data_IF_432968108911
#
_entry.id   IF_432968108911
#
_cell.length_a   1.000
_cell.length_b   1.000
_cell.length_c   1.000
_cell.angle_alpha   90.00
_cell.angle_beta   90.00
_cell.angle_gamma   90.00
#
_symmetry.space_group_name_H-M   'P 1'
#
loop_
_entity.id
_entity.type
_entity.pdbx_description
1 polymer ?
#
# COMPACT_ATOMS: atom_id res chain seq x y z
N UNK A 1 3.29 -3.62 23.91
CA UNK A 1 2.59 -2.29 23.94
C UNK A 1 2.96 -1.51 22.42
N UNK A 2 2.58 -0.39 21.82
CA UNK A 2 3.33 0.24 20.36
C UNK A 2 4.31 1.06 20.64
N UNK A 3 5.29 0.53 19.94
CA UNK A 3 6.72 1.21 19.73
C UNK A 3 6.85 2.77 19.43
N UNK A 4 5.82 2.82 18.35
CA UNK A 4 5.67 4.15 17.22
C UNK A 4 4.53 4.42 17.03
N UNK A 5 4.06 5.44 16.55
CA UNK A 5 2.91 5.84 15.62
C UNK A 5 3.59 6.94 14.59
N UNK A 6 3.42 6.68 13.03
CA UNK A 6 3.78 6.63 12.17
C UNK A 6 2.91 8.06 11.56
N UNK A 7 3.37 9.15 11.30
CA UNK A 7 2.90 10.56 10.61
C UNK A 7 2.26 10.03 9.35
N UNK A 8 0.72 10.40 8.30
CA UNK A 8 0.45 10.76 7.06
C UNK A 8 1.60 10.68 6.20
N UNK A 9 2.67 11.43 6.30
CA UNK A 9 3.93 11.61 5.17
C UNK A 9 4.53 10.61 5.08
N UNK A 10 4.90 10.04 5.95
CA UNK A 10 5.82 8.78 5.99
C UNK A 10 5.53 7.68 5.83
N UNK A 11 3.80 7.13 5.62
CA UNK A 11 3.01 6.60 4.96
C UNK A 11 3.20 6.84 2.91
N UNK A 12 2.91 7.99 2.84
CA UNK A 12 2.90 8.56 1.43
C UNK A 12 4.79 7.89 1.14
N UNK A 13 5.53 8.05 1.75
CA UNK A 13 7.19 7.49 1.83
C UNK A 13 7.12 6.67 1.26
N UNK A 14 6.81 5.69 2.16
CA UNK A 14 6.98 4.57 1.81
C UNK A 14 5.72 3.54 0.62
N UNK A 15 4.86 4.00 0.60
CA UNK A 15 3.95 4.23 -0.68
C UNK A 15 4.79 4.87 -2.23
N UNK A 16 5.74 5.68 -2.33
CA UNK A 16 6.51 5.68 -3.18
C UNK A 16 8.15 5.12 -3.45
N UNK A 17 8.36 4.33 -2.03
CA UNK A 17 8.96 3.64 -1.97
C UNK A 17 8.57 2.33 -2.53
N UNK A 18 7.85 1.77 -2.31
CA UNK A 18 7.29 0.29 -2.34
C UNK A 18 6.63 0.53 -3.78
N UNK A 19 6.41 1.74 -4.17
CA UNK A 19 6.13 1.38 -6.15
C UNK A 19 7.47 1.72 -6.66
N UNK A 20 8.67 2.10 -6.55
CA UNK A 20 9.80 2.42 -6.97
C UNK A 20 10.69 1.17 -7.44
N UNK A 21 10.48 0.28 -6.18
CA UNK A 21 10.89 -1.38 -6.12
C UNK A 21 10.36 -2.27 -6.56
N UNK A 22 9.22 -2.16 -7.64
CA UNK A 22 8.24 -2.83 -7.93
C UNK A 22 7.12 -3.30 -8.13
N UNK A 23 6.43 -3.15 -6.57
CA UNK A 23 5.16 -3.36 -6.25
C UNK A 23 3.98 -2.81 -7.27
N UNK A 24 3.09 -3.59 -7.57
CA UNK A 24 2.39 -3.31 -8.65
C UNK A 24 1.14 -2.33 -7.84
N UNK A 25 0.38 -2.49 -6.64
CA UNK A 25 -0.26 -2.14 -5.87
C UNK A 25 0.26 -2.30 -4.43
N UNK A 26 0.03 -0.32 -4.25
CA UNK A 26 0.22 -0.31 -2.74
C UNK A 26 -0.98 0.44 -2.24
N UNK A 27 -1.31 -0.08 -0.77
CA UNK A 27 -1.66 0.96 0.07
C UNK A 27 -0.89 1.15 1.26
N UNK A 28 -0.80 2.08 1.73
CA UNK A 28 -0.30 2.97 2.82
C UNK A 28 -0.61 4.18 3.46
N UNK A 29 -1.39 4.05 4.56
CA UNK A 29 -2.03 4.70 5.77
C UNK A 29 -2.22 4.13 6.69
N UNK A 30 -2.98 5.60 7.88
CA UNK A 30 -2.80 4.61 9.34
C UNK A 30 -3.88 3.50 9.61
N UNK A 31 -4.74 4.19 9.15
CA UNK A 31 -6.09 3.17 8.60
C UNK A 31 -6.29 1.67 8.21
N UNK A 32 -5.43 1.50 7.32
CA UNK A 32 -5.47 0.54 6.12
C UNK A 32 -5.11 -1.03 6.56
N UNK A 33 -5.81 -1.78 6.16
CA UNK A 33 -5.84 -3.18 6.65
C UNK A 33 -5.88 -4.07 5.55
N UNK A 34 -5.85 -4.97 5.42
CA UNK A 34 -5.60 -6.36 4.47
C UNK A 34 -6.53 -6.08 3.34
N UNK A 35 -7.81 -6.17 4.02
CA UNK A 35 -9.09 -6.24 3.14
C UNK A 35 -9.40 -4.79 2.50
N UNK A 36 -8.91 -3.56 3.24
CA UNK A 36 -9.41 -2.55 2.67
C UNK A 36 -8.73 -2.55 1.10
N UNK A 37 -9.78 -2.12 0.32
CA UNK A 37 -9.71 -1.90 -1.33
C UNK A 37 -9.47 -3.07 -2.09
N UNK A 38 -9.49 -4.22 -1.62
CA UNK A 38 -8.58 -6.06 -1.73
C UNK A 38 -8.98 -5.89 -3.34
N UNK A 39 -10.80 -5.64 -4.11
CA UNK A 39 -11.10 -5.29 -5.31
C UNK A 39 -9.82 -4.78 -6.50
N UNK A 40 -9.74 -3.59 -5.95
CA UNK A 40 -8.72 -2.76 -6.36
C UNK A 40 -7.23 -3.55 -6.91
N UNK A 41 -6.92 -3.86 -5.56
CA UNK A 41 -5.70 -4.96 -5.38
C UNK A 41 -5.97 -5.91 -6.47
N UNK A 42 -6.49 -6.55 -6.54
CA UNK A 42 -7.20 -7.57 -7.33
C UNK A 42 -7.41 -7.36 -8.99
N UNK A 43 -7.72 -6.41 -9.10
CA UNK A 43 -7.85 -6.07 -10.45
C UNK A 43 -6.92 -5.35 -10.98
N UNK A 44 -5.56 -4.40 -9.98
CA UNK A 44 -4.55 -4.51 -10.38
C UNK A 44 -3.29 -5.52 -10.94
N UNK A 45 -3.96 -6.57 -10.19
CA UNK A 45 -2.71 -7.89 -10.73
C UNK A 45 -3.17 -8.40 -11.92
N UNK A 46 -4.62 -8.47 -12.04
CA UNK A 46 -4.93 -8.84 -13.58
C UNK A 46 -4.84 -8.21 -14.08
N UNK A 47 -4.85 -6.85 -14.48
CA UNK A 47 -4.51 -5.73 -15.62
C UNK A 47 -2.89 -6.08 -15.72
N UNK A 48 -1.66 -6.35 -14.87
CA UNK A 48 -0.72 -6.18 -14.64
C UNK A 48 -0.22 -8.09 -15.39
N UNK A 49 -1.15 -8.31 -15.49
CA UNK A 49 -0.93 -10.21 -15.97
C UNK A 49 -1.67 -10.57 -17.46
N UNK A 50 -2.26 -9.75 -17.40
CA UNK A 50 -2.57 -9.93 -19.25
C UNK A 50 -2.04 -8.87 -20.16
#
# INVERSE_FOLDING_TARGET
PVARYYHPDEFADLKRHALAIGFRHVESGPLVRSSYHAHEQADSYQAATA
#
